data_IF_721679023980
#
_entry.id   IF_721679023980
#
_cell.length_a   1.000
_cell.length_b   1.000
_cell.length_c   1.000
_cell.angle_alpha   90.00
_cell.angle_beta   90.00
_cell.angle_gamma   90.00
#
_symmetry.space_group_name_H-M   'P 1'
#
loop_
_entity.id
_entity.type
_entity.pdbx_description
1 polymer ?
#
# COMPACT_ATOMS: atom_id res chain seq x y z
N UNK A 1 3.96 -8.88 12.53
CA UNK A 1 3.50 -9.94 12.92
C UNK A 1 1.92 -9.68 12.40
N UNK A 2 1.68 -10.00 10.85
CA UNK A 2 0.22 -9.28 11.10
C UNK A 2 -0.97 -10.83 11.65
N UNK A 3 -0.76 -12.22 11.76
CA UNK A 3 -1.32 -13.47 12.02
C UNK A 3 -1.11 -12.86 13.94
N UNK A 4 -0.40 -12.97 14.42
CA UNK A 4 -0.35 -12.23 15.96
C UNK A 4 -0.91 -10.93 16.25
N UNK A 5 -1.42 -9.87 15.43
CA UNK A 5 -2.59 -8.84 15.46
C UNK A 5 -3.91 -9.78 15.59
N UNK A 6 -4.13 -10.79 14.36
CA UNK A 6 -5.48 -11.13 14.22
C UNK A 6 -5.70 -11.98 15.39
N UNK A 7 -4.92 -12.72 16.04
CA UNK A 7 -5.26 -13.58 17.46
C UNK A 7 -5.65 -12.56 18.42
N UNK A 8 -4.84 -11.14 18.51
CA UNK A 8 -5.39 -10.43 19.34
C UNK A 8 -6.36 -9.58 19.08
N UNK A 9 -6.77 -9.15 18.01
CA UNK A 9 -8.24 -8.83 17.79
C UNK A 9 -9.30 -9.56 18.05
N UNK A 10 -9.18 -11.60 17.61
CA UNK A 10 -10.15 -12.33 17.80
C UNK A 10 -10.08 -12.67 19.76
N UNK A 11 -9.06 -12.34 20.59
CA UNK A 11 -9.13 -12.52 22.05
C UNK A 11 -9.87 -11.43 21.99
N UNK A 12 -9.82 -9.95 22.02
CA UNK A 12 -10.45 -9.25 23.14
C UNK A 12 -11.76 -8.92 22.16
N UNK A 13 -12.44 -9.35 20.93
CA UNK A 13 -13.18 -9.31 20.55
C UNK A 13 -14.49 -10.18 21.23
N UNK A 14 -15.66 -8.92 21.66
CA UNK A 14 -16.90 -10.06 22.44
C UNK A 14 -17.28 -11.49 21.18
N UNK A 15 -18.20 -12.16 21.81
CA UNK A 15 -18.85 -13.40 21.46
C UNK A 15 -19.89 -12.75 20.91
N UNK A 16 -19.72 -12.96 19.29
CA UNK A 16 -21.40 -12.69 18.59
C UNK A 16 -20.55 -11.36 17.43
N UNK A 17 -19.58 -11.04 17.65
CA UNK A 17 -18.86 -9.75 17.24
C UNK A 17 -18.10 -10.05 15.78
N UNK A 18 -17.84 -8.58 15.00
CA UNK A 18 -17.12 -8.81 13.85
C UNK A 18 -15.56 -8.23 14.24
N UNK A 19 -14.68 -8.58 13.38
CA UNK A 19 -13.39 -8.23 12.93
C UNK A 19 -13.52 -8.34 11.64
N UNK A 20 -12.86 -6.51 11.39
CA UNK A 20 -13.01 -6.58 9.49
C UNK A 20 -11.51 -5.56 10.03
N UNK A 21 -10.90 -6.28 8.83
CA UNK A 21 -9.68 -5.90 8.26
C UNK A 21 -9.43 -5.31 6.74
N UNK A 22 -8.76 -4.88 6.02
CA UNK A 22 -8.61 -3.99 5.14
C UNK A 22 -7.03 -3.73 5.03
N UNK A 23 -6.30 -4.36 3.87
CA UNK A 23 -5.26 -3.49 3.88
C UNK A 23 -4.64 -3.56 2.33
N UNK A 24 -3.87 -3.09 1.63
CA UNK A 24 -3.41 -2.28 -0.24
C UNK A 24 -2.48 -3.55 -0.38
N UNK A 25 -2.64 -4.31 -1.92
CA UNK A 25 -1.29 -4.40 -2.44
C UNK A 25 -1.04 -3.55 -3.68
N UNK A 26 0.19 -3.59 -3.02
CA UNK A 26 1.24 -2.97 -3.39
C UNK A 26 1.56 -3.16 -4.96
N UNK A 27 1.77 -4.72 -4.81
CA UNK A 27 2.23 -5.30 -6.30
C UNK A 27 1.38 -5.27 -6.89
N UNK A 28 -0.27 -5.27 -6.54
CA UNK A 28 -1.62 -4.84 -7.53
C UNK A 28 -1.99 -3.87 -7.93
N UNK A 29 -1.31 -2.55 -7.76
CA UNK A 29 -0.95 -1.01 -7.75
C UNK A 29 -0.48 -0.94 -9.31
N UNK A 30 -1.65 -0.19 -10.42
CA UNK A 30 -0.64 0.13 -11.71
C UNK A 30 -1.60 1.28 -12.07
N UNK A 31 -0.61 1.93 -12.95
CA UNK A 31 -0.79 3.52 -13.28
C UNK A 31 -0.81 3.37 -14.99
N UNK A 32 -1.66 4.27 -15.65
CA UNK A 32 -1.29 4.50 -16.84
C UNK A 32 -1.62 6.18 -16.70
N UNK A 33 -0.70 6.91 -17.55
CA UNK A 33 0.46 6.56 -19.23
C UNK A 33 1.65 5.82 -18.17
N UNK A 34 2.20 4.75 -18.67
CA UNK A 34 3.40 4.01 -17.97
C UNK A 34 4.20 5.12 -17.76
N UNK A 35 5.00 4.88 -16.35
CA UNK A 35 6.25 5.45 -15.93
C UNK A 35 7.23 5.37 -14.97
N UNK A 36 8.30 4.99 -15.79
CA UNK A 36 9.89 3.70 -15.09
C UNK A 36 9.95 4.92 -13.70
N UNK A 37 9.38 5.79 -13.25
CA UNK A 37 9.54 6.44 -11.91
C UNK A 37 8.76 6.13 -11.12
N UNK A 38 7.89 6.03 -11.53
CA UNK A 38 6.32 5.71 -10.86
C UNK A 38 6.95 3.89 -10.72
N UNK A 39 7.68 3.07 -11.38
CA UNK A 39 8.13 1.74 -11.80
C UNK A 39 9.07 1.60 -10.54
N UNK A 40 10.01 2.25 -10.67
CA UNK A 40 11.15 2.55 -9.78
C UNK A 40 10.92 3.20 -8.41
N UNK A 41 9.93 3.90 -8.03
CA UNK A 41 9.14 4.60 -6.45
C UNK A 41 8.78 2.87 -6.11
N UNK A 42 8.29 2.10 -7.18
CA UNK A 42 7.27 1.19 -6.36
C UNK A 42 7.99 0.00 -6.04
N UNK A 43 9.36 -0.34 -6.80
CA UNK A 43 10.25 -0.99 -6.37
C UNK A 43 11.19 -0.54 -5.13
N UNK A 44 11.37 0.26 -4.84
CA UNK A 44 11.89 0.87 -3.74
C UNK A 44 11.10 1.06 -2.60
N UNK A 45 9.81 1.25 -2.38
CA UNK A 45 8.79 1.22 -1.30
C UNK A 45 8.69 -0.04 -0.97
N UNK A 46 8.05 -1.21 -2.20
CA UNK A 46 8.63 -2.63 -1.60
C UNK A 46 10.09 -2.97 -1.04
N UNK A 47 11.03 -2.26 -1.56
CA UNK A 47 12.47 -2.98 -0.74
C UNK A 47 11.73 -2.44 0.89
N UNK A 48 11.64 -1.09 0.62
CA UNK A 48 12.07 0.02 2.37
C UNK A 48 11.34 -1.11 3.07
N UNK A 49 9.80 -1.34 2.61
CA UNK A 49 8.99 -1.60 3.42
C UNK A 49 8.95 -3.64 3.98
N UNK A 50 9.90 -3.94 3.06
CA UNK A 50 10.50 -5.00 3.66
C UNK A 50 11.35 -5.51 4.50
N UNK A 51 12.34 -4.01 4.82
CA UNK A 51 13.83 -4.16 5.12
C UNK A 51 13.10 -3.86 7.19
N UNK A 52 11.75 -3.09 7.50
CA UNK A 52 11.20 -3.07 8.26
C UNK A 52 10.31 -4.19 8.75
N UNK A 53 10.84 -5.49 8.05
CA UNK A 53 9.65 -6.41 8.18
C UNK A 53 8.28 -6.52 8.17
N UNK A 54 7.47 -5.18 7.49
CA UNK A 54 6.64 -5.63 7.12
C UNK A 54 6.07 -6.11 5.52
N UNK A 55 4.87 -6.41 5.47
CA UNK A 55 4.69 -7.01 3.68
C UNK A 55 3.36 -5.67 3.32
N UNK A 56 4.69 -5.41 2.49
CA UNK A 56 3.79 -4.25 1.72
C UNK A 56 2.79 -4.79 0.35
N UNK A 57 2.61 -6.30 0.28
CA UNK A 57 1.48 -6.35 -0.62
C UNK A 57 0.15 -7.30 0.32
N UNK A 58 0.33 -6.85 1.57
CA UNK A 58 -0.73 -7.49 2.64
C UNK A 58 -1.98 -7.79 2.02
N UNK A 59 -2.80 -7.27 1.34
CA UNK A 59 -4.16 -7.25 1.08
C UNK A 59 -4.22 -8.66 0.07
N UNK A 60 -3.50 -9.08 -0.23
CA UNK A 60 -3.39 -10.40 -0.92
C UNK A 60 -3.66 -11.88 -0.21
N UNK A 61 -2.68 -11.38 1.21
CA UNK A 61 -2.43 -12.76 2.17
C UNK A 61 -3.32 -12.86 3.32
N UNK A 62 -4.44 -11.22 3.66
CA UNK A 62 -5.32 -11.43 4.63
C UNK A 62 -5.92 -12.35 4.92
N UNK A 63 -6.73 -13.54 3.74
CA UNK A 63 -7.22 -14.52 3.99
C UNK A 63 -6.32 -15.68 4.77
N UNK A 64 -5.12 -16.05 4.28
CA UNK A 64 -4.10 -16.56 4.86
C UNK A 64 -3.94 -16.21 6.24
N UNK A 65 -3.63 -15.15 6.36
CA UNK A 65 -3.52 -14.73 7.62
C UNK A 65 -4.70 -15.21 8.70
N UNK A 66 -5.55 -14.64 8.40
CA UNK A 66 -7.29 -14.91 9.22
C UNK A 66 -7.34 -16.65 9.40
N UNK A 67 -6.85 -17.44 8.62
CA UNK A 67 -6.59 -18.95 9.05
C UNK A 67 -5.69 -19.37 9.98
N UNK A 68 -4.49 -18.63 9.86
CA UNK A 68 -3.07 -19.24 10.40
C UNK A 68 -3.74 -18.56 12.17
N UNK A 69 -4.69 -17.75 12.01
CA UNK A 69 -5.15 -16.60 13.73
C UNK A 69 -5.94 -17.69 13.92
N UNK A 70 -6.56 -18.65 13.45
CA UNK A 70 -7.59 -19.23 13.62
C UNK A 70 -9.25 -18.43 13.53
N UNK A 71 -8.90 -17.77 12.67
CA UNK A 71 -10.66 -17.24 11.94
C UNK A 71 -10.67 -18.04 11.06
N UNK A 72 -12.33 -18.71 11.18
CA UNK A 72 -12.53 -19.90 10.49
C UNK A 72 -13.80 -19.48 9.43
N UNK A 73 -14.71 -18.57 10.38
CA UNK A 73 -15.98 -17.63 9.46
C UNK A 73 -15.69 -16.54 8.67
N UNK A 74 -14.93 -16.37 7.79
CA UNK A 74 -14.34 -15.73 7.26
C UNK A 74 -15.14 -15.27 5.79
N UNK A 75 -15.63 -14.06 5.36
CA UNK A 75 -16.21 -13.14 4.09
C UNK A 75 -14.71 -12.77 3.90
N UNK A 76 -14.30 -12.81 2.80
CA UNK A 76 -13.41 -12.05 1.58
C UNK A 76 -14.11 -11.26 0.75
N UNK A 77 -13.50 -9.79 0.70
CA UNK A 77 -14.01 -9.14 -0.58
C UNK A 77 -12.81 -8.46 -1.23
N UNK A 78 -13.03 -8.05 -2.29
CA UNK A 78 -11.95 -6.85 -3.12
C UNK A 78 -12.74 -5.21 -3.07
N UNK A 79 -11.66 -4.19 -2.40
CA UNK A 79 -12.25 -3.28 -3.06
C UNK A 79 -10.97 -2.04 -3.59
N UNK A 80 -11.68 -0.99 -4.82
CA UNK A 80 -10.27 -0.39 -4.91
C UNK A 80 -10.40 1.29 -4.87
N UNK A 81 -9.36 1.68 -4.63
CA UNK A 81 -9.24 3.39 -4.51
C UNK A 81 -8.72 3.70 -6.25
N UNK A 82 -9.28 4.60 -6.67
CA UNK A 82 -9.14 4.96 -8.12
C UNK A 82 -9.15 6.43 -7.87
N UNK A 83 -7.95 7.05 -8.53
CA UNK A 83 -7.18 8.22 -9.02
C UNK A 83 -6.66 8.94 -10.47
N UNK A 84 -8.30 9.15 -10.85
CA UNK A 84 -8.52 9.17 -12.28
C UNK A 84 -8.79 10.95 -12.40
N UNK A 85 -10.17 11.30 -11.83
CA UNK A 85 -9.98 12.52 -11.87
C UNK A 85 -8.99 13.57 -11.51
N UNK A 86 -9.24 14.84 -11.92
CA UNK A 86 -8.32 15.47 -11.98
C UNK A 86 -7.83 15.93 -10.38
N UNK A 87 -8.85 16.45 -9.13
CA UNK A 87 -8.56 16.23 -8.01
C UNK A 87 -7.90 15.50 -7.26
N UNK A 88 -8.17 14.42 -7.63
CA UNK A 88 -8.06 12.74 -7.16
C UNK A 88 -6.63 12.42 -7.67
N UNK A 89 -5.80 12.84 -8.68
CA UNK A 89 -4.90 12.64 -9.62
C UNK A 89 -4.23 14.27 -8.49
N UNK A 90 -4.23 15.29 -8.32
CA UNK A 90 -3.49 16.13 -7.54
C UNK A 90 -3.20 15.80 -6.30
N UNK A 91 -4.41 15.24 -5.27
CA UNK A 91 -4.21 14.98 -3.97
C UNK A 91 -3.72 13.28 -3.73
N UNK A 92 -3.59 12.77 -4.37
CA UNK A 92 -2.50 11.38 -4.62
C UNK A 92 -1.13 11.47 -5.28
N UNK A 93 -1.00 12.42 -6.19
CA UNK A 93 0.10 12.07 -6.73
C UNK A 93 1.14 13.58 -5.91
N UNK A 94 0.73 14.29 -5.31
CA UNK A 94 1.56 15.46 -4.53
C UNK A 94 1.59 14.67 -3.16
N UNK A 95 0.61 13.81 -2.53
CA UNK A 95 1.04 13.25 -1.06
C UNK A 95 2.49 12.50 -1.02
N UNK A 96 2.87 11.59 -2.45
CA UNK A 96 3.51 10.43 -3.09
C UNK A 96 4.73 11.79 -3.42
N UNK A 97 4.42 12.79 -4.03
CA UNK A 97 5.95 13.66 -4.64
C UNK A 97 6.54 14.04 -3.24
N UNK A 98 5.76 14.49 -2.04
CA UNK A 98 6.37 15.04 -1.29
C UNK A 98 6.68 13.39 -0.20
N UNK A 99 6.32 13.31 -0.09
CA UNK A 99 6.68 11.74 0.61
C UNK A 99 8.07 11.09 0.28
N UNK A 100 7.80 11.05 -1.08
CA UNK A 100 9.53 9.96 -1.55
C UNK A 100 10.84 11.43 -1.13
N UNK A 101 10.34 12.59 -0.55
CA UNK A 101 11.53 13.79 -0.60
C UNK A 101 11.88 13.77 1.43
N UNK A 102 10.40 13.61 2.08
CA UNK A 102 10.37 14.59 3.03
C UNK A 102 9.62 13.75 4.04
N UNK A 103 9.89 12.37 3.99
CA UNK A 103 9.71 11.36 5.10
C UNK A 103 10.53 10.06 5.79
N UNK A 104 10.31 9.67 6.57
CA UNK A 104 11.09 8.49 7.31
C UNK A 104 11.39 7.21 5.95
N UNK A 105 10.69 7.59 5.35
CA UNK A 105 10.72 6.66 3.72
C UNK A 105 11.60 7.20 2.92
N UNK A 106 12.27 8.10 2.77
CA UNK A 106 13.00 9.06 2.12
C UNK A 106 14.43 8.46 2.53
N UNK A 107 14.62 8.91 4.22
CA UNK A 107 15.61 8.59 5.06
C UNK A 107 16.04 7.43 4.85
N UNK A 108 15.18 6.42 5.02
CA UNK A 108 15.66 5.17 5.05
C UNK A 108 16.29 4.47 3.91
N UNK A 109 15.27 4.83 2.66
CA UNK A 109 15.79 4.35 1.04
C UNK A 109 17.38 4.80 0.76
N UNK A 110 17.70 6.20 1.61
CA UNK A 110 19.22 6.67 1.69
C UNK A 110 20.09 6.05 2.38
N UNK A 111 19.27 5.75 3.88
CA UNK A 111 20.34 4.99 4.76
C UNK A 111 20.65 3.60 4.11
N UNK A 112 19.49 2.82 3.53
CA UNK A 112 20.06 1.61 3.36
C UNK A 112 20.52 1.47 2.14
N UNK A 113 20.97 2.41 1.32
CA UNK A 113 21.59 2.14 0.19
C UNK A 113 20.59 2.02 -1.04
N UNK A 114 18.99 1.76 -1.02
CA UNK A 114 18.31 1.67 -1.77
C UNK A 114 18.33 2.17 -3.09
N UNK A 115 18.23 3.93 -2.31
CA UNK A 115 18.23 4.63 -3.51
C UNK A 115 19.07 5.93 -3.24
N UNK A 116 19.18 7.09 -3.39
CA UNK A 116 20.17 8.52 -3.36
C UNK A 116 18.90 9.45 -3.32
N UNK A 117 19.10 10.75 -2.30
CA UNK A 117 18.24 12.10 -2.66
C UNK A 117 18.06 12.37 -4.31
N UNK A 118 19.03 12.71 -5.18
CA UNK A 118 18.77 12.59 -6.57
C UNK A 118 17.69 11.81 -7.01
N UNK A 119 17.81 10.47 -7.14
CA UNK A 119 17.03 9.37 -7.73
C UNK A 119 15.55 9.68 -6.58
N UNK A 120 15.24 9.91 -5.61
CA UNK A 120 14.39 10.54 -5.07
C UNK A 120 13.91 11.61 -5.68
N UNK A 121 14.23 12.61 -6.17
CA UNK A 121 14.45 13.95 -6.33
C UNK A 121 13.79 13.81 -7.48
N UNK A 122 14.03 12.87 -8.79
CA UNK A 122 13.80 12.20 -9.69
C UNK A 122 12.11 11.45 -9.87
N UNK A 123 12.58 11.10 -9.17
CA UNK A 123 10.84 10.16 -8.65
C UNK A 123 9.62 11.16 -8.33
N UNK A 124 9.97 12.05 -7.35
CA UNK A 124 9.27 13.27 -7.22
C UNK A 124 8.65 14.09 -8.41
N UNK A 125 8.99 14.72 -9.19
CA UNK A 125 9.11 15.16 -10.84
C UNK A 125 8.46 14.14 -11.45
N UNK A 126 8.30 12.50 -11.48
CA UNK A 126 7.70 11.58 -12.14
C UNK A 126 6.32 11.88 -11.37
N UNK A 127 6.22 11.92 -10.22
CA UNK A 127 4.77 11.98 -9.63
C UNK A 127 4.28 13.29 -9.87
N UNK A 128 4.80 14.33 -10.10
CA UNK A 128 4.14 15.76 -10.35
C UNK A 128 3.84 15.83 -11.82
N UNK A 129 4.74 15.23 -12.84
CA UNK A 129 4.26 14.96 -14.43
C UNK A 129 3.37 13.69 -14.99
N UNK A 130 3.41 12.55 -13.68
CA UNK A 130 1.87 11.95 -13.88
C UNK A 130 0.19 12.91 -12.99
N UNK A 131 1.13 13.21 -12.33
CA UNK A 131 -0.85 14.47 -11.97
C UNK A 131 -0.93 15.54 -12.68
N UNK A 132 -0.61 15.62 -13.77
CA UNK A 132 -0.32 16.64 -15.57
C UNK A 132 -0.60 15.90 -16.40
N UNK A 133 -1.06 14.34 -16.49
CA UNK A 133 -1.47 13.52 -17.48
C UNK A 133 -2.97 13.51 -17.67
N UNK A 134 -3.46 14.13 -18.98
CA UNK A 134 -4.92 14.32 -18.38
C UNK A 134 -5.54 12.46 -18.74
N UNK A 135 -4.93 11.41 -19.11
CA UNK A 135 -5.56 10.13 -19.07
C UNK A 135 -4.82 9.51 -18.08
N UNK A 136 -4.81 10.34 -16.86
CA UNK A 136 -3.55 9.68 -15.98
C UNK A 136 -5.04 9.41 -14.97
N UNK A 137 -4.46 7.57 -14.99
CA UNK A 137 -5.07 7.03 -13.73
C UNK A 137 -4.39 6.03 -13.02
N UNK A 138 -4.57 5.75 -12.02
CA UNK A 138 -3.61 4.90 -10.29
C UNK A 138 -4.76 4.40 -9.96
N UNK A 139 -5.03 2.95 -9.64
CA UNK A 139 -5.86 1.89 -9.01
C UNK A 139 -4.74 1.62 -7.97
N UNK A 140 -5.19 1.81 -6.72
CA UNK A 140 -4.57 0.78 -5.43
C UNK A 140 -6.08 -0.48 -4.69
N UNK A 141 -5.45 -1.68 -5.56
CA UNK A 141 -6.41 -2.41 -5.05
C UNK A 141 -6.19 -2.72 -3.37
N UNK A 142 -7.40 -3.44 -2.94
CA UNK A 142 -7.17 -3.43 -1.35
C UNK A 142 -7.85 -4.84 -0.97
N UNK A 143 -7.20 -5.95 -0.40
CA UNK A 143 -8.03 -7.00 0.15
C UNK A 143 -8.86 -6.65 1.37
N UNK A 144 -10.05 -7.23 1.76
CA UNK A 144 -11.05 -6.61 2.49
C UNK A 144 -11.14 -8.11 3.36
N UNK A 145 -11.16 -8.24 4.64
CA UNK A 145 -12.09 -9.29 5.12
C UNK A 145 -13.25 -8.92 6.38
N UNK A 146 -14.23 -9.62 6.55
CA UNK A 146 -15.04 -9.80 7.50
C UNK A 146 -15.21 -11.00 8.11
N UNK A 147 -14.84 -11.01 9.85
CA UNK A 147 -14.32 -12.41 10.08
C UNK A 147 -15.40 -12.65 11.28
N UNK A 148 -16.75 -13.10 11.56
CA UNK A 148 -17.66 -13.67 12.55
C UNK A 148 -17.40 -14.24 13.65
N UNK A 149 -17.05 -13.91 15.05
CA UNK A 149 -16.71 -14.31 15.98
C UNK A 149 -17.64 -14.58 17.43
#
# INVERSE_FOLDING_TARGET
>A
DPVAALREMHRVVRPGGIIAVRDADYAGMHWAPESPLLDRWMSIYRRVAKANDAEPDAGRYLVKWAREAGLNDVSPSIDAWLFAAPDRREWWGSTWADRVLTSSFAEQAVAEGVSTTDELGQIADGWRTWIAEQDGWFVVPHGQLICRV
#
